data_IF_853290058350
#
_entry.id   IF_853290058350
#
_cell.length_a   1.000
_cell.length_b   1.000
_cell.length_c   1.000
_cell.angle_alpha   90.00
_cell.angle_beta   90.00
_cell.angle_gamma   90.00
#
_symmetry.space_group_name_H-M   'P 1'
#
loop_
_entity.id
_entity.type
_entity.pdbx_description
1 polymer ?
#
# COMPACT_ATOMS: atom_id res chain seq x y z
N UNK A 1 -21.90 13.79 19.48
CA UNK A 1 -21.39 12.36 18.14
C UNK A 1 -20.42 11.88 18.40
N UNK A 2 -20.64 10.63 18.91
CA UNK A 2 -19.66 9.41 19.35
C UNK A 2 -18.82 9.12 18.13
N UNK A 3 -17.50 9.49 17.93
CA UNK A 3 -16.97 9.16 16.80
C UNK A 3 -16.29 7.57 17.31
N UNK A 4 -16.97 6.61 16.50
CA UNK A 4 -16.42 5.32 16.91
C UNK A 4 -15.22 5.16 16.85
N UNK A 5 -14.09 5.01 18.11
CA UNK A 5 -12.72 4.47 17.53
C UNK A 5 -12.89 3.37 17.04
N UNK A 6 -13.59 2.71 16.66
CA UNK A 6 -13.03 1.10 16.46
C UNK A 6 -12.56 1.22 14.42
N UNK A 7 -11.81 -0.06 14.52
CA UNK A 7 -11.35 -0.29 13.11
C UNK A 7 -12.22 -0.82 12.82
N UNK A 8 -12.18 -0.93 11.16
CA UNK A 8 -13.29 -2.25 10.39
C UNK A 8 -12.85 -3.35 11.49
N UNK A 9 -13.56 -4.16 11.36
CA UNK A 9 -13.74 -5.73 11.98
C UNK A 9 -12.10 -6.65 10.87
N UNK A 10 -12.11 -6.44 9.71
CA UNK A 10 -11.54 -6.90 8.63
C UNK A 10 -9.95 -6.66 8.92
N UNK A 11 -9.64 -5.32 9.36
CA UNK A 11 -8.53 -4.99 10.03
C UNK A 11 -7.93 -5.16 11.48
N UNK A 12 -9.17 -5.15 12.07
CA UNK A 12 -9.28 -5.63 13.58
C UNK A 12 -8.50 -6.70 13.80
N UNK A 13 -9.44 -7.76 12.53
CA UNK A 13 -8.20 -9.26 12.50
C UNK A 13 -6.95 -9.46 12.12
N UNK A 14 -6.96 -8.72 11.05
CA UNK A 14 -5.32 -8.60 10.22
C UNK A 14 -3.98 -7.92 11.90
N UNK A 15 -5.12 -7.23 12.12
CA UNK A 15 -3.95 -6.35 13.39
C UNK A 15 -3.74 -7.81 14.14
N UNK A 16 -4.86 -8.72 14.75
CA UNK A 16 -4.26 -9.41 16.01
C UNK A 16 -3.57 -10.35 14.72
N UNK A 17 -3.73 -10.91 13.76
CA UNK A 17 -2.89 -12.01 12.84
C UNK A 17 -1.43 -11.24 13.06
N UNK A 18 -0.89 -9.89 12.75
CA UNK A 18 0.57 -9.68 12.82
C UNK A 18 0.94 -9.69 14.47
N UNK A 19 -0.43 -9.42 15.29
CA UNK A 19 0.64 -9.04 16.50
C UNK A 19 0.68 -10.64 16.96
N UNK A 20 -0.28 -12.15 16.70
CA UNK A 20 -0.35 -12.98 16.89
C UNK A 20 1.51 -14.09 16.45
N UNK A 21 1.29 -13.94 14.99
CA UNK A 21 2.07 -14.99 14.22
C UNK A 21 3.51 -14.20 13.81
N UNK A 22 3.61 -12.88 13.79
CA UNK A 22 5.54 -12.14 13.46
C UNK A 22 6.21 -11.33 14.34
N UNK A 23 5.29 -10.36 15.12
CA UNK A 23 5.93 -9.73 16.52
C UNK A 23 6.53 -9.94 17.31
N UNK A 24 5.77 -11.52 17.88
CA UNK A 24 6.31 -12.16 19.23
C UNK A 24 7.54 -12.64 19.57
N UNK A 25 8.36 -12.80 18.92
CA UNK A 25 9.97 -13.60 18.23
C UNK A 25 10.85 -12.00 18.20
N UNK A 26 10.43 -10.73 18.27
CA UNK A 26 11.02 -9.66 17.75
C UNK A 26 11.60 -8.95 18.92
N UNK A 27 13.06 -8.62 18.70
CA UNK A 27 13.07 -7.72 19.97
C UNK A 27 13.67 -6.11 20.09
N UNK A 28 12.58 -5.62 20.78
CA UNK A 28 12.89 -4.25 20.36
C UNK A 28 14.23 -3.28 21.41
N UNK A 29 14.95 -2.33 20.68
CA UNK A 29 15.82 -1.89 21.30
C UNK A 29 15.68 0.12 21.09
N UNK A 30 15.22 0.93 21.73
CA UNK A 30 14.95 2.23 21.63
C UNK A 30 16.68 2.88 21.08
N UNK A 31 16.02 4.06 20.25
CA UNK A 31 17.65 4.49 19.54
C UNK A 31 16.89 6.33 20.36
N UNK A 32 16.06 6.42 20.28
CA UNK A 32 15.64 7.54 20.28
C UNK A 32 13.91 7.72 21.27
N UNK A 33 13.67 8.52 21.82
CA UNK A 33 12.48 9.05 22.01
C UNK A 33 11.01 8.10 21.19
N UNK A 34 11.38 8.46 19.70
CA UNK A 34 10.61 7.65 18.68
C UNK A 34 11.27 6.92 17.28
N UNK A 35 12.28 6.80 17.90
CA UNK A 35 12.64 6.02 16.47
C UNK A 35 13.93 4.66 17.32
N UNK A 36 13.40 3.28 16.58
CA UNK A 36 13.02 2.16 17.27
C UNK A 36 13.55 1.31 16.21
N UNK A 37 14.40 0.45 17.15
CA UNK A 37 15.39 -0.41 16.36
C UNK A 37 14.52 -2.17 16.30
N UNK A 38 13.97 -2.41 15.73
CA UNK A 38 13.69 -3.90 15.60
C UNK A 38 14.21 -5.22 15.02
N UNK A 39 14.61 -6.04 15.76
CA UNK A 39 15.42 -7.71 15.58
C UNK A 39 14.40 -8.30 15.08
N UNK A 40 14.42 -8.98 13.96
CA UNK A 40 13.90 -10.13 13.35
C UNK A 40 15.25 -11.31 13.09
N UNK A 41 15.58 -12.30 14.20
CA UNK A 41 16.35 -13.05 13.97
C UNK A 41 17.66 -12.30 13.44
N UNK A 42 18.64 -12.13 12.21
CA UNK A 42 19.38 -11.55 11.66
C UNK A 42 19.20 -10.12 11.24
N UNK A 43 17.73 -9.60 11.03
CA UNK A 43 17.48 -8.86 10.08
C UNK A 43 17.28 -7.77 11.23
N UNK A 44 17.85 -5.93 10.60
CA UNK A 44 17.18 -5.21 11.99
C UNK A 44 16.23 -4.52 10.94
N UNK A 45 15.03 -3.83 11.30
CA UNK A 45 14.66 -2.63 11.11
C UNK A 45 14.00 -1.29 11.77
N UNK A 46 14.22 -0.12 11.03
CA UNK A 46 13.92 0.92 11.88
C UNK A 46 12.41 1.34 11.54
N UNK A 47 12.40 1.64 12.97
CA UNK A 47 10.15 1.98 13.03
C UNK A 47 10.63 3.27 13.69
N UNK A 48 9.56 4.37 13.03
CA UNK A 48 9.54 5.87 13.18
C UNK A 48 7.88 5.48 13.73
N UNK A 49 7.00 5.50 15.10
CA UNK A 49 5.54 5.44 15.33
C UNK A 49 5.14 6.90 14.71
N UNK A 50 5.87 8.07 15.38
CA UNK A 50 5.67 9.42 14.98
C UNK A 50 4.94 9.70 13.38
N UNK A 51 5.88 8.94 12.92
CA UNK A 51 5.81 9.21 11.16
C UNK A 51 5.07 8.30 10.45
N UNK A 52 4.66 7.56 11.26
CA UNK A 52 4.63 6.03 11.25
C UNK A 52 5.08 4.94 9.99
N UNK A 53 6.58 5.51 9.90
CA UNK A 53 7.39 4.64 9.11
C UNK A 53 7.95 3.44 9.48
N UNK A 54 8.61 2.54 8.78
CA UNK A 54 9.22 1.51 8.76
C UNK A 54 10.06 1.29 7.79
N UNK A 55 11.22 0.47 8.17
CA UNK A 55 12.71 0.45 6.88
C UNK A 55 11.88 -1.27 5.52
N UNK A 56 10.73 -1.64 6.31
CA UNK A 56 10.08 -2.77 5.88
C UNK A 56 9.09 -1.97 4.62
N UNK A 57 9.16 -0.82 4.85
CA UNK A 57 7.95 -0.74 3.88
C UNK A 57 6.46 -0.28 4.07
N UNK A 58 6.40 -1.55 4.64
CA UNK A 58 4.83 -2.15 4.67
C UNK A 58 3.87 -0.74 5.72
N UNK A 59 4.58 0.08 6.62
CA UNK A 59 4.01 0.74 7.64
C UNK A 59 3.25 2.18 6.61
N UNK A 60 4.35 2.61 5.48
CA UNK A 60 4.40 3.65 4.76
C UNK A 60 2.89 3.25 3.60
N UNK A 61 3.28 2.03 2.70
CA UNK A 61 2.25 1.59 2.24
C UNK A 61 1.04 1.33 2.50
N UNK A 62 0.78 0.35 3.71
CA UNK A 62 -0.54 -0.26 4.43
C UNK A 62 -1.54 1.23 5.22
N UNK A 63 -0.91 2.35 5.53
CA UNK A 63 -0.85 3.08 6.39
C UNK A 63 -1.29 2.47 7.85
N UNK A 64 -0.82 1.71 8.12
CA UNK A 64 -1.13 0.28 9.04
C UNK A 64 -0.12 -0.52 9.95
N UNK A 65 0.18 -0.55 11.03
CA UNK A 65 1.52 -0.97 11.81
C UNK A 65 1.75 -2.32 11.04
N UNK A 66 2.85 -2.60 10.79
CA UNK A 66 3.53 -3.35 10.38
C UNK A 66 4.04 -4.34 11.77
N UNK A 67 4.51 -5.41 11.24
CA UNK A 67 4.81 -6.26 12.74
C UNK A 67 5.85 -5.76 13.33
N UNK A 68 6.61 -5.06 12.49
CA UNK A 68 7.96 -4.66 13.45
C UNK A 68 7.48 -2.86 14.30
N UNK A 69 6.30 -2.43 13.57
CA UNK A 69 6.03 -1.51 14.47
C UNK A 69 4.91 -1.96 15.61
N UNK A 70 4.19 -2.82 15.54
CA UNK A 70 3.49 -3.46 16.20
C UNK A 70 4.04 -3.73 17.47
N UNK A 71 5.34 -4.62 16.87
CA UNK A 71 6.34 -5.40 18.27
C UNK A 71 6.64 -4.10 18.75
N UNK A 72 6.87 -2.53 18.27
CA UNK A 72 7.71 -1.47 19.42
C UNK A 72 5.95 -1.40 19.95
N UNK A 73 5.08 -0.79 19.42
CA UNK A 73 3.88 -0.87 20.50
C UNK A 73 3.42 -1.29 21.19
N UNK A 74 3.73 -2.48 21.62
CA UNK A 74 3.50 -3.61 22.59
C UNK A 74 4.35 -3.20 23.67
N UNK A 75 6.07 -3.08 22.94
CA UNK A 75 6.77 -2.99 24.08
C UNK A 75 6.83 -1.71 25.16
N UNK A 76 5.89 -0.42 24.14
CA UNK A 76 5.94 0.48 24.82
C UNK A 76 4.06 0.58 25.47
N UNK A 77 3.70 -0.64 25.50
CA UNK A 77 2.22 -0.57 25.47
C UNK A 77 1.00 0.63 24.88
N UNK A 78 1.34 0.52 23.67
CA UNK A 78 0.75 1.85 23.11
C UNK A 78 -0.58 0.82 22.67
N UNK A 79 -1.69 1.64 22.38
CA UNK A 79 -2.87 1.32 21.69
C UNK A 79 -2.41 1.33 20.08
N UNK A 80 -2.44 -0.36 19.33
CA UNK A 80 -2.36 0.39 17.83
C UNK A 80 -3.45 1.00 17.11
N UNK A 81 -4.72 1.34 17.65
CA UNK A 81 -5.75 1.55 16.33
C UNK A 81 -5.58 3.14 16.45
N UNK A 82 -4.91 4.04 17.30
CA UNK A 82 -4.21 5.23 17.23
C UNK A 82 -3.43 5.34 15.91
N UNK A 83 -2.58 4.56 15.62
CA UNK A 83 -1.36 4.64 14.72
C UNK A 83 -1.69 3.70 13.38
N UNK A 84 -3.10 3.66 13.40
CA UNK A 84 -3.90 3.52 12.05
C UNK A 84 -4.73 4.73 11.24
N UNK A 85 -4.13 4.45 9.88
CA UNK A 85 -4.95 5.81 9.28
C UNK A 85 -6.20 5.91 9.29
N UNK A 86 -7.00 7.05 9.63
CA UNK A 86 -8.53 6.88 9.75
C UNK A 86 -9.03 6.96 8.66
N UNK A 87 -8.88 6.40 7.26
CA UNK A 87 -9.14 5.55 6.01
C UNK A 87 -9.88 4.12 6.72
N UNK A 88 -9.07 3.62 7.70
CA UNK A 88 -9.83 2.06 8.55
C UNK A 88 -10.63 2.28 8.90
N UNK A 89 -11.06 3.19 9.85
CA UNK A 89 -12.04 3.28 11.04
C UNK A 89 -13.29 3.42 10.31
N UNK A 90 -14.18 2.71 10.89
CA UNK A 90 -15.50 2.39 10.78
C UNK A 90 -16.69 3.44 10.45
N UNK A 91 -16.32 4.44 10.62
CA UNK A 91 -16.82 5.96 10.66
C UNK A 91 -16.64 6.69 9.43
N UNK A 92 -15.59 6.54 8.77
CA UNK A 92 -15.03 6.61 7.47
C UNK A 92 -15.31 5.61 6.42
N UNK A 93 -15.40 4.51 6.74
CA UNK A 93 -15.88 3.46 6.11
C UNK A 93 -17.32 3.46 5.44
N UNK A 94 -17.95 3.74 6.38
CA UNK A 94 -19.51 4.00 6.61
C UNK A 94 -19.98 5.32 5.65
N UNK A 95 -19.08 6.40 5.71
CA UNK A 95 -19.25 7.38 5.14
C UNK A 95 -18.74 7.50 4.10
N UNK A 96 -18.13 6.76 3.34
CA UNK A 96 -17.67 6.49 1.80
C UNK A 96 -18.58 6.12 1.00
N UNK A 97 -19.71 5.09 1.94
CA UNK A 97 -20.54 4.42 0.96
C UNK A 97 -21.90 4.67 1.14
N UNK A 98 -21.99 5.82 1.74
CA UNK A 98 -22.94 6.73 2.79
C UNK A 98 -23.98 7.14 1.48
N UNK A 99 -23.42 7.18 0.23
CA UNK A 99 -23.66 7.43 -1.31
C UNK A 99 -24.50 6.63 -1.97
N UNK A 100 -25.33 6.56 -2.50
CA UNK A 100 -26.07 5.73 -3.20
C UNK A 100 -24.93 5.10 -4.26
N UNK A 101 -24.73 3.91 -4.74
CA UNK A 101 -24.31 3.96 -6.03
C UNK A 101 -25.95 3.75 -7.12
N UNK A 102 -26.39 4.53 -7.65
CA UNK A 102 -27.54 4.27 -8.61
C UNK A 102 -26.63 3.10 -9.89
N UNK A 103 -27.70 2.21 -9.51
CA UNK A 103 -27.37 0.84 -11.04
C UNK A 103 -27.28 1.72 -11.91
N UNK A 104 -26.69 0.97 -12.71
CA UNK A 104 -26.54 1.10 -14.23
C UNK A 104 -27.92 0.90 -14.63
N UNK A 105 -28.64 2.00 -15.49
CA UNK A 105 -29.85 1.12 -16.14
C UNK A 105 -29.76 -0.04 -17.05
N UNK A 106 -30.81 -0.90 -17.57
CA UNK A 106 -30.42 -1.66 -18.70
C UNK A 106 -29.85 -0.83 -20.03
N UNK A 107 -29.59 -1.59 -20.52
CA UNK A 107 -28.81 -0.78 -22.29
C UNK A 107 -30.08 -0.36 -23.00
N UNK A 108 -31.12 -0.73 -22.70
CA UNK A 108 -32.47 -0.85 -23.57
C UNK A 108 -32.56 0.66 -23.22
N UNK A 109 -32.37 0.91 -21.49
CA UNK A 109 -33.20 2.53 -21.49
C UNK A 109 -31.54 3.63 -21.69
N UNK A 110 -30.53 3.24 -22.15
CA UNK A 110 -29.64 4.28 -22.60
C UNK A 110 -29.75 5.26 -23.80
N UNK A 111 -30.03 6.28 -23.32
CA UNK A 111 -29.80 7.42 -24.62
C UNK A 111 -28.40 7.79 -24.81
N UNK A 112 -27.95 7.49 -25.96
CA UNK A 112 -26.85 7.68 -26.65
C UNK A 112 -26.99 8.56 -27.53
N UNK A 113 -26.49 9.94 -27.47
CA UNK A 113 -26.22 10.84 -28.43
C UNK A 113 -26.14 10.57 -29.98
N UNK A 114 -26.21 10.68 -30.84
CA UNK A 114 -26.06 10.67 -32.43
C UNK A 114 -24.47 10.90 -32.07
N UNK A 115 -23.94 12.01 -32.18
CA UNK A 115 -22.85 12.47 -32.30
C UNK A 115 -21.68 10.99 -31.43
N UNK A 116 -22.06 10.66 -30.14
CA UNK A 116 -21.58 9.53 -29.98
C UNK A 116 -21.57 7.65 -30.54
N UNK A 117 -22.65 7.63 -31.19
CA UNK A 117 -22.96 6.75 -32.31
C UNK A 117 -22.12 6.49 -33.09
N UNK A 118 -21.41 8.15 -33.85
CA UNK A 118 -21.16 8.14 -34.73
C UNK A 118 -19.71 8.26 -34.87
N UNK A 119 -19.37 8.39 -33.47
CA UNK A 119 -17.57 8.25 -33.20
C UNK A 119 -17.01 6.77 -33.30
N UNK A 120 -16.41 6.47 -34.24
CA UNK A 120 -15.55 5.63 -34.16
C UNK A 120 -14.56 5.29 -33.65
N UNK A 121 -14.45 4.58 -32.47
CA UNK A 121 -13.48 4.39 -31.62
C UNK A 121 -12.33 3.45 -32.53
N UNK A 122 -11.51 4.00 -32.72
CA UNK A 122 -10.19 3.06 -33.37
C UNK A 122 -9.43 2.69 -32.38
N UNK A 123 -8.87 0.96 -32.66
CA UNK A 123 -7.54 0.73 -31.97
C UNK A 123 -6.84 1.86 -31.74
N UNK A 124 -5.90 1.88 -30.98
CA UNK A 124 -4.98 2.52 -30.36
C UNK A 124 -3.67 2.26 -31.27
N UNK A 125 -3.43 3.48 -32.38
CA UNK A 125 -2.07 3.11 -33.04
C UNK A 125 -0.78 2.35 -32.63
N UNK A 126 -0.44 1.24 -32.55
CA UNK A 126 0.46 0.75 -31.77
C UNK A 126 0.94 -0.38 -31.96
N UNK A 127 2.35 -1.10 -32.41
CA UNK A 127 2.29 -2.14 -32.38
C UNK A 127 2.40 -2.84 -30.97
N UNK A 128 1.91 -4.16 -30.91
CA UNK A 128 2.16 -4.88 -29.88
C UNK A 128 3.49 -5.28 -29.23
N UNK A 129 3.88 -4.67 -28.69
CA UNK A 129 5.50 -5.12 -28.69
C UNK A 129 5.77 -6.92 -28.18
N UNK A 130 6.81 -7.14 -28.56
CA UNK A 130 6.88 -8.53 -28.32
C UNK A 130 6.93 -9.03 -27.11
N UNK A 131 6.01 -10.28 -26.89
CA UNK A 131 6.18 -10.64 -25.90
C UNK A 131 7.47 -10.97 -25.16
N UNK A 132 7.17 -10.91 -23.99
CA UNK A 132 8.37 -11.53 -23.45
C UNK A 132 9.30 -13.08 -23.85
N UNK A 133 10.71 -13.15 -24.04
CA UNK A 133 11.09 -14.34 -24.81
C UNK A 133 10.56 -15.66 -24.26
N UNK A 134 10.11 -16.55 -24.58
CA UNK A 134 10.15 -18.00 -23.91
C UNK A 134 11.42 -17.97 -23.28
N UNK A 135 11.44 -18.05 -21.91
CA UNK A 135 12.53 -18.77 -21.34
C UNK A 135 12.64 -20.42 -21.44
N UNK A 136 13.48 -20.75 -22.20
CA UNK A 136 13.55 -21.88 -22.57
C UNK A 136 13.94 -22.74 -20.74
N UNK A 137 13.20 -23.85 -20.79
CA UNK A 137 13.56 -24.95 -19.66
C UNK A 137 14.73 -25.34 -19.53
N UNK A 138 15.76 -24.92 -19.33
CA UNK A 138 17.20 -25.62 -18.98
C UNK A 138 16.72 -26.90 -18.12
N UNK A 139 17.20 -28.10 -18.72
CA UNK A 139 16.88 -29.24 -17.95
C UNK A 139 18.31 -29.06 -17.08
N UNK A 140 17.75 -29.78 -15.67
CA UNK A 140 17.95 -29.62 -14.40
C UNK A 140 19.43 -30.05 -13.79
N UNK A 141 20.56 -30.47 -14.72
CA UNK A 141 21.32 -31.06 -14.67
C UNK A 141 22.63 -29.89 -15.20
N UNK A 142 22.82 -28.79 -14.66
CA UNK A 142 24.25 -28.25 -14.63
C UNK A 142 23.79 -26.90 -13.39
N UNK A 143 23.92 -26.67 -12.32
CA UNK A 143 24.51 -25.85 -11.11
C UNK A 143 25.89 -25.76 -11.16
N UNK A 144 25.66 -24.43 -12.60
CA UNK A 144 27.40 -23.66 -12.42
C UNK A 144 26.69 -22.30 -11.53
N UNK A 145 27.52 -22.10 -10.18
CA UNK A 145 27.57 -20.93 -9.64
C UNK A 145 27.27 -19.69 -10.37
N UNK A 146 26.74 -19.10 -10.81
CA UNK A 146 26.59 -17.32 -10.89
C UNK A 146 27.11 -16.53 -9.71
N UNK A 147 28.40 -16.21 -8.69
CA UNK A 147 28.01 -15.41 -7.41
C UNK A 147 28.01 -13.80 -8.90
N UNK A 148 26.70 -13.55 -8.39
CA UNK A 148 26.54 -12.31 -9.09
C UNK A 148 26.68 -11.01 -7.89
N UNK A 149 28.05 -10.34 -8.17
CA UNK A 149 27.58 -9.37 -7.67
C UNK A 149 26.36 -8.29 -7.55
N UNK A 150 25.79 -8.06 -6.55
CA UNK A 150 24.78 -7.25 -7.01
C UNK A 150 25.58 -6.12 -6.45
N UNK A 151 25.63 -5.22 -7.38
CA UNK A 151 26.09 -3.91 -7.36
C UNK A 151 24.70 -3.31 -7.09
N UNK A 152 24.73 -2.47 -6.12
CA UNK A 152 23.57 -1.54 -5.36
C UNK A 152 23.51 0.24 -6.32
N UNK A 153 23.01 0.06 -7.78
CA UNK A 153 22.81 1.84 -7.96
C UNK A 153 21.94 2.30 -6.84
N UNK A 154 22.18 2.67 -6.01
CA UNK A 154 21.71 4.14 -5.67
C UNK A 154 21.53 5.09 -6.75
N UNK A 155 19.95 5.07 -7.05
CA UNK A 155 19.34 6.80 -8.20
C UNK A 155 18.79 7.36 -7.20
N UNK A 156 19.08 8.12 -6.70
CA UNK A 156 18.29 9.28 -6.14
C UNK A 156 17.94 9.72 -7.13
N UNK A 157 16.48 9.69 -7.37
CA UNK A 157 15.39 10.66 -7.90
C UNK A 157 14.34 10.87 -7.44
N UNK A 158 14.69 11.60 -6.67
CA UNK A 158 13.29 12.41 -6.29
C UNK A 158 12.41 13.14 -7.12
N UNK A 159 11.67 12.58 -7.49
CA UNK A 159 10.52 13.82 -8.71
C UNK A 159 9.71 14.31 -7.99
N UNK A 160 9.79 14.86 -7.22
CA UNK A 160 8.86 16.28 -7.27
C UNK A 160 8.02 16.17 -8.24
N UNK A 161 6.65 15.83 -8.21
CA UNK A 161 5.39 16.71 -9.45
C UNK A 161 5.41 17.91 -8.57
N UNK A 162 5.24 18.62 -9.22
CA UNK A 162 4.34 19.95 -9.11
C UNK A 162 3.35 19.71 -10.10
N UNK A 163 2.07 20.14 -8.96
CA UNK A 163 0.62 20.05 -9.58
C UNK A 163 0.60 21.18 -10.08
N UNK A 164 0.40 20.73 -11.41
CA UNK A 164 -0.34 22.21 -12.39
C UNK A 164 -2.18 21.63 -12.38
N UNK A 165 -2.41 22.43 -11.75
CA UNK A 165 -4.18 22.45 -11.64
C UNK A 165 -4.38 24.06 -12.68
N UNK A 166 -4.39 24.06 -13.68
CA UNK A 166 -5.06 25.01 -14.42
C UNK A 166 -6.45 25.20 -13.88
N UNK A 167 -6.93 25.88 -12.81
CA UNK A 167 -8.44 26.49 -12.53
C UNK A 167 -8.52 27.47 -13.99
N UNK A 168 -9.21 26.95 -15.23
CA UNK A 168 -9.77 28.16 -15.85
C UNK A 168 -10.95 28.79 -15.13
N UNK A 169 -10.51 30.08 -14.77
CA UNK A 169 -11.53 31.42 -14.47
C UNK A 169 -11.59 32.31 -15.73
N UNK A 170 -12.82 32.31 -16.20
CA UNK A 170 -13.18 33.08 -17.27
C UNK A 170 -14.46 32.72 -17.13
N UNK A 171 -15.81 34.35 -16.90
CA UNK A 171 -15.53 35.40 -17.10
C UNK A 171 -15.84 35.70 -18.59
#
# INVERSE_FOLDING_TARGET
>A
METSTELGEKYNKFLRENLIAKSKQMTVRPVTEQLYTVFEGVRRNIVCLEKGTCSCEKFQMDELPCPHAWAVLKNQQLKPDQYCSFYYKKDKLLRIYEFPVNPMPNESLWVILTEVLEDVVLPPKGRRNGGRPRKERSNLLQRKSLRGRFHVLCVDKVVTIEKHVKIDQNK
#
